data_IF_406719301565
#
_entry.id   IF_406719301565
#
_cell.length_a   1.000
_cell.length_b   1.000
_cell.length_c   1.000
_cell.angle_alpha   90.00
_cell.angle_beta   90.00
_cell.angle_gamma   90.00
#
_symmetry.space_group_name_H-M   'P 1'
#
loop_
_entity.id
_entity.type
_entity.pdbx_description
1 polymer ?
#
# COMPACT_ATOMS: atom_id res chain seq x y z
N UNK A 1 47.42 -37.05 -13.06
CA UNK A 1 47.09 -35.73 -12.39
C UNK A 1 45.28 -35.80 -12.67
N UNK A 2 44.93 -35.51 -11.15
CA UNK A 2 43.47 -36.04 -10.94
C UNK A 2 43.44 -34.19 -10.57
N UNK A 3 42.63 -33.43 -11.35
CA UNK A 3 41.95 -32.31 -10.62
C UNK A 3 41.07 -32.29 -9.97
N UNK A 4 41.12 -31.81 -8.87
CA UNK A 4 40.14 -31.74 -7.60
C UNK A 4 39.50 -30.32 -8.02
N UNK A 5 37.80 -30.78 -7.89
CA UNK A 5 37.27 -29.11 -8.23
C UNK A 5 36.88 -29.07 -6.65
N UNK A 6 37.04 -28.39 -6.41
CA UNK A 6 36.55 -27.37 -4.98
C UNK A 6 35.45 -26.62 -5.12
N UNK A 7 34.02 -27.47 -4.28
CA UNK A 7 32.95 -26.66 -4.43
C UNK A 7 33.08 -26.13 -3.39
N UNK A 8 33.49 -24.84 -3.55
CA UNK A 8 33.10 -23.27 -2.88
C UNK A 8 31.29 -23.65 -2.69
N UNK A 9 30.90 -24.41 -1.11
CA UNK A 9 29.76 -24.04 -1.03
C UNK A 9 29.80 -22.19 -0.63
N UNK A 10 29.10 -21.28 -1.79
CA UNK A 10 28.62 -20.01 -0.61
C UNK A 10 27.84 -19.59 0.29
N UNK A 11 28.06 -20.30 1.52
CA UNK A 11 26.82 -20.03 2.19
C UNK A 11 26.60 -18.23 2.02
N UNK A 12 25.23 -18.34 1.39
CA UNK A 12 24.38 -17.17 1.59
C UNK A 12 23.93 -16.43 2.91
N UNK A 13 24.85 -15.59 3.76
CA UNK A 13 24.47 -15.13 4.78
C UNK A 13 23.33 -14.21 4.35
N UNK A 14 21.80 -14.68 5.08
CA UNK A 14 21.18 -13.68 5.44
C UNK A 14 21.27 -12.38 5.27
N UNK A 15 20.82 -11.48 4.90
CA UNK A 15 21.15 -9.82 5.48
C UNK A 15 20.29 -9.70 6.79
N UNK A 16 20.31 -8.62 7.32
CA UNK A 16 19.94 -8.19 8.72
C UNK A 16 18.54 -7.95 8.26
N UNK A 17 17.81 -7.49 7.00
CA UNK A 17 16.68 -7.07 6.55
C UNK A 17 15.94 -8.10 6.25
N UNK A 18 16.30 -9.16 5.56
CA UNK A 18 16.27 -10.54 5.33
C UNK A 18 15.47 -11.15 6.77
N UNK A 19 16.30 -11.61 7.65
CA UNK A 19 16.12 -11.77 9.05
C UNK A 19 14.92 -11.43 9.74
N UNK A 20 15.17 -9.69 9.54
CA UNK A 20 13.63 -8.73 9.93
C UNK A 20 12.46 -9.60 9.60
N UNK A 21 12.31 -9.71 8.11
CA UNK A 21 11.17 -10.03 7.27
C UNK A 21 11.08 -11.20 7.42
N UNK A 22 11.15 -12.48 7.32
CA UNK A 22 11.61 -13.28 8.02
C UNK A 22 10.86 -13.92 9.21
N UNK A 23 11.30 -13.01 10.09
CA UNK A 23 10.92 -12.71 11.79
C UNK A 23 9.39 -12.39 11.81
N UNK A 24 8.64 -12.11 10.89
CA UNK A 24 7.27 -10.81 10.70
C UNK A 24 6.42 -12.36 11.55
N UNK A 25 6.21 -13.06 10.97
CA UNK A 25 5.36 -14.38 11.95
C UNK A 25 5.51 -14.28 13.31
N UNK A 26 6.83 -13.86 14.04
CA UNK A 26 7.35 -14.85 14.85
C UNK A 26 6.57 -13.21 15.95
N UNK A 27 6.90 -12.33 15.74
CA UNK A 27 6.71 -10.83 16.20
C UNK A 27 5.09 -9.97 15.96
N UNK A 28 4.58 -10.91 15.06
CA UNK A 28 3.27 -10.50 14.84
C UNK A 28 2.36 -11.17 15.43
N UNK A 29 1.12 -10.68 15.80
CA UNK A 29 0.09 -11.58 16.23
C UNK A 29 -0.91 -11.17 15.55
N UNK A 30 -2.06 -12.45 15.21
CA UNK A 30 -3.38 -12.26 14.49
C UNK A 30 -4.51 -12.23 15.56
N UNK A 31 -4.93 -11.55 15.69
CA UNK A 31 -6.47 -11.07 16.90
C UNK A 31 -7.37 -11.49 15.95
N UNK A 32 -8.56 -11.30 16.84
CA UNK A 32 -9.99 -12.37 16.30
C UNK A 32 -10.62 -10.90 15.38
N UNK A 33 -11.41 -11.41 13.96
CA UNK A 33 -11.71 -10.53 13.42
C UNK A 33 -12.93 -9.72 13.56
N UNK A 34 -12.74 -8.75 13.11
CA UNK A 34 -14.21 -7.92 12.94
C UNK A 34 -14.79 -7.96 11.87
N UNK A 35 -15.94 -8.54 11.71
CA UNK A 35 -16.82 -9.00 10.57
C UNK A 35 -18.05 -7.58 10.19
N UNK A 36 -18.28 -7.20 8.94
CA UNK A 36 -19.13 -6.46 8.23
C UNK A 36 -19.58 -6.87 7.05
N UNK A 37 -20.84 -7.14 6.89
CA UNK A 37 -21.37 -7.77 5.53
C UNK A 37 -20.10 -8.81 5.07
N UNK A 38 -19.80 -8.79 4.27
CA UNK A 38 -18.75 -9.55 3.29
C UNK A 38 -17.06 -9.26 3.59
N UNK A 39 -16.88 -8.38 4.57
CA UNK A 39 -15.97 -7.59 4.87
C UNK A 39 -15.20 -8.09 6.14
N UNK A 40 -14.32 -9.00 5.98
CA UNK A 40 -13.67 -9.39 7.50
C UNK A 40 -12.26 -8.75 7.69
N UNK A 41 -12.09 -8.82 9.04
CA UNK A 41 -10.94 -7.55 9.00
C UNK A 41 -10.05 -8.39 10.50
N UNK A 42 -8.61 -9.56 10.17
CA UNK A 42 -8.04 -9.57 11.34
C UNK A 42 -6.59 -8.43 11.97
N UNK A 43 -6.96 -7.72 12.53
CA UNK A 43 -6.57 -6.97 13.41
C UNK A 43 -4.68 -7.45 13.69
N UNK A 44 -3.25 -7.21 13.00
CA UNK A 44 -2.43 -7.54 13.23
C UNK A 44 -1.75 -6.67 14.64
N UNK A 45 -1.09 -7.34 15.42
CA UNK A 45 0.00 -7.01 16.15
C UNK A 45 1.16 -6.82 15.98
N UNK A 46 2.28 -6.28 16.42
CA UNK A 46 3.76 -6.81 16.25
C UNK A 46 4.65 -5.87 17.04
N UNK A 47 5.42 -6.62 17.52
CA UNK A 47 6.49 -6.41 18.56
C UNK A 47 7.78 -5.93 18.22
N UNK A 48 8.03 -5.36 17.06
CA UNK A 48 9.06 -4.61 15.78
C UNK A 48 9.16 -3.40 16.55
N UNK A 49 10.85 -2.86 16.51
CA UNK A 49 10.65 -1.27 16.85
C UNK A 49 9.76 -0.68 16.27
N UNK A 50 9.11 0.40 16.64
CA UNK A 50 8.01 1.08 16.12
C UNK A 50 8.97 2.78 15.63
N UNK A 51 8.12 3.25 14.43
CA UNK A 51 9.39 3.82 13.40
C UNK A 51 7.43 5.08 13.44
N UNK A 52 7.79 6.29 13.55
CA UNK A 52 6.74 6.79 13.24
C UNK A 52 7.05 8.46 12.19
N UNK A 53 6.71 8.90 11.19
CA UNK A 53 6.73 9.58 10.29
C UNK A 53 5.21 10.82 10.13
N UNK A 54 6.32 11.99 9.19
CA UNK A 54 5.26 12.71 8.78
C UNK A 54 4.45 11.70 7.45
N UNK A 55 2.89 11.50 7.53
CA UNK A 55 2.15 10.90 6.07
C UNK A 55 2.80 12.51 4.78
N UNK A 56 2.51 11.78 3.97
CA UNK A 56 2.36 12.30 2.47
C UNK A 56 1.26 13.25 3.10
N UNK A 57 0.33 13.03 3.19
CA UNK A 57 -0.99 13.93 3.21
C UNK A 57 -1.03 15.05 4.04
N UNK A 58 -0.40 15.18 5.56
CA UNK A 58 -0.15 15.74 6.59
C UNK A 58 0.91 16.55 5.91
N UNK A 59 2.13 16.56 5.20
CA UNK A 59 2.73 17.01 4.76
C UNK A 59 2.43 18.38 3.92
N UNK A 60 1.51 17.64 2.98
CA UNK A 60 1.00 18.32 1.68
C UNK A 60 0.04 19.35 1.77
N UNK A 61 -1.04 19.18 3.45
CA UNK A 61 -1.95 20.21 3.42
C UNK A 61 -1.23 21.08 4.97
N UNK A 62 0.11 20.65 5.20
CA UNK A 62 0.28 21.69 5.96
C UNK A 62 1.61 22.79 5.32
N UNK A 63 1.92 21.89 4.03
CA UNK A 63 2.62 22.91 2.65
C UNK A 63 4.30 22.65 3.45
N UNK A 64 4.87 21.63 3.79
CA UNK A 64 6.04 21.11 4.57
C UNK A 64 7.00 20.23 2.88
N UNK A 65 5.82 19.72 2.26
CA UNK A 65 6.37 19.24 0.67
C UNK A 65 5.53 19.93 -0.47
N UNK A 66 6.50 19.84 -1.57
CA UNK A 66 5.78 20.54 -3.10
C UNK A 66 6.45 18.84 -3.63
N UNK A 67 4.86 18.53 -4.64
CA UNK A 67 4.47 17.70 -5.15
C UNK A 67 4.33 18.33 -6.74
N UNK A 68 4.85 18.19 -7.80
CA UNK A 68 4.71 18.55 -8.82
C UNK A 68 5.07 17.57 -10.46
N UNK A 69 4.36 18.16 -11.32
CA UNK A 69 4.85 17.82 -12.63
C UNK A 69 6.22 17.62 -12.75
N UNK A 70 6.92 16.41 -13.14
CA UNK A 70 8.14 16.81 -13.86
C UNK A 70 8.14 17.35 -15.71
N UNK A 71 9.33 18.25 -15.58
CA UNK A 71 8.89 18.97 -16.74
C UNK A 71 7.85 19.36 -17.52
N UNK A 72 7.20 19.27 -18.37
CA UNK A 72 5.86 19.67 -18.71
C UNK A 72 4.67 18.34 -18.96
N UNK A 73 5.26 17.44 -18.03
CA UNK A 73 4.81 15.97 -17.54
C UNK A 73 4.70 15.44 -17.99
N UNK A 74 5.45 14.03 -17.20
CA UNK A 74 5.55 12.81 -17.78
C UNK A 74 4.83 11.88 -16.87
N UNK A 75 4.11 10.61 -17.80
CA UNK A 75 3.21 9.85 -17.37
C UNK A 75 3.78 9.01 -16.17
N UNK A 76 4.71 8.54 -15.81
CA UNK A 76 5.37 7.99 -14.66
C UNK A 76 6.13 8.45 -13.66
N UNK A 77 6.16 9.88 -13.58
CA UNK A 77 7.05 10.33 -12.52
C UNK A 77 6.61 11.48 -11.87
N UNK A 78 6.77 12.09 -11.10
CA UNK A 78 6.60 13.17 -10.07
C UNK A 78 7.77 13.45 -9.65
N UNK A 79 7.68 14.92 -9.13
CA UNK A 79 9.15 15.88 -8.84
C UNK A 79 8.57 16.08 -7.55
N UNK A 80 8.81 15.89 -6.22
CA UNK A 80 9.20 16.46 -4.94
C UNK A 80 10.09 16.53 -4.03
N UNK A 81 9.34 17.66 -3.18
CA UNK A 81 10.64 18.38 -2.28
C UNK A 81 10.10 18.64 -1.18
N UNK A 82 10.75 18.01 -0.10
CA UNK A 82 10.97 18.36 1.36
C UNK A 82 11.70 19.30 1.75
N UNK A 83 10.72 20.91 2.52
CA UNK A 83 11.04 21.58 2.91
C UNK A 83 11.26 21.53 4.54
N UNK A 84 10.71 20.36 4.97
CA UNK A 84 10.65 20.38 6.59
C UNK A 84 11.52 19.36 7.01
N UNK A 85 11.86 19.76 8.16
CA UNK A 85 13.16 18.88 9.14
C UNK A 85 12.32 17.72 9.60
N UNK A 86 11.44 17.27 9.22
CA UNK A 86 11.06 15.82 9.47
C UNK A 86 10.83 14.73 8.07
N UNK A 87 11.45 13.52 8.75
CA UNK A 87 11.48 12.35 7.03
C UNK A 87 9.31 12.46 6.65
N UNK A 88 9.20 12.40 5.71
CA UNK A 88 7.82 12.25 5.18
C UNK A 88 7.87 10.83 4.87
N UNK A 89 7.06 10.16 5.09
CA UNK A 89 6.29 8.42 4.43
C UNK A 89 5.01 8.72 3.04
N UNK A 90 5.71 8.44 2.50
CA UNK A 90 4.65 8.30 1.15
C UNK A 90 4.20 6.93 0.93
N UNK A 91 3.18 6.10 1.03
CA UNK A 91 2.54 4.54 1.36
C UNK A 91 2.61 4.76 -0.58
N UNK A 92 3.04 3.36 -0.76
CA UNK A 92 2.59 2.54 -2.12
C UNK A 92 0.56 2.82 -1.77
N UNK A 93 0.39 3.00 -3.05
CA UNK A 93 -1.30 3.35 -3.42
C UNK A 93 -1.57 4.42 -3.11
N UNK A 94 -1.00 5.22 -2.06
CA UNK A 94 -1.49 6.58 -1.96
C UNK A 94 -1.60 7.53 -3.02
N UNK A 95 -3.01 7.94 -3.03
CA UNK A 95 -3.23 8.62 -4.36
C UNK A 95 -2.70 10.41 -4.40
N UNK A 96 -2.47 11.43 -4.87
CA UNK A 96 -2.32 13.11 -4.71
C UNK A 96 -3.46 13.40 -6.30
N UNK A 97 -3.46 14.47 -6.53
CA UNK A 97 -4.69 14.76 -6.65
C UNK A 97 -4.29 16.12 -7.17
N UNK A 98 -4.45 16.43 -8.80
CA UNK A 98 -4.54 17.50 -9.36
C UNK A 98 -3.14 17.41 -10.74
N UNK A 99 -2.41 18.31 -11.42
CA UNK A 99 -2.18 18.61 -12.46
C UNK A 99 -2.57 18.01 -13.41
N UNK A 100 -1.91 17.38 -14.14
CA UNK A 100 -2.61 16.48 -15.66
C UNK A 100 -3.39 15.55 -15.41
N UNK A 101 -3.54 14.61 -14.12
CA UNK A 101 -3.71 13.89 -13.47
C UNK A 101 -3.63 13.09 -12.51
N UNK A 102 -4.64 12.51 -11.98
CA UNK A 102 -3.95 12.06 -10.28
C UNK A 102 -3.33 11.11 -10.81
N UNK A 103 -2.31 10.94 -9.58
CA UNK A 103 -1.33 9.50 -9.67
C UNK A 103 -0.98 8.95 -8.19
N UNK A 104 -1.25 7.70 -8.39
CA UNK A 104 -0.65 6.98 -7.30
C UNK A 104 0.35 6.61 -6.61
N UNK A 105 1.10 6.70 -5.86
CA UNK A 105 2.32 6.64 -5.67
C UNK A 105 2.90 4.64 -5.80
N UNK A 106 4.00 4.71 -6.71
CA UNK A 106 4.39 3.29 -6.89
C UNK A 106 4.81 2.56 -5.74
N UNK A 107 5.62 3.24 -5.19
CA UNK A 107 6.52 1.98 -4.15
C UNK A 107 6.31 3.11 -2.68
N UNK A 108 6.81 2.39 -1.67
CA UNK A 108 6.48 3.10 -0.50
C UNK A 108 8.21 3.77 -0.28
N UNK A 109 8.00 4.82 0.06
CA UNK A 109 9.05 6.10 0.20
C UNK A 109 9.07 6.52 1.56
N UNK A 110 10.49 6.86 2.14
CA UNK A 110 10.32 7.54 3.35
C UNK A 110 11.29 8.81 2.25
N UNK A 111 11.15 10.19 1.96
CA UNK A 111 11.84 11.54 1.80
C UNK A 111 12.26 12.24 3.04
N UNK A 112 13.86 12.48 2.56
CA UNK A 112 14.37 12.80 3.87
C UNK A 112 14.22 14.29 4.23
N UNK A 113 14.75 14.64 5.19
CA UNK A 113 14.13 16.42 5.72
C UNK A 113 15.25 17.22 4.50
N UNK A 114 14.25 18.67 4.51
CA UNK A 114 15.17 19.20 3.58
C UNK A 114 15.93 18.81 2.44
N UNK A 115 15.07 17.71 1.58
CA UNK A 115 15.46 17.11 0.00
C UNK A 115 15.88 18.13 -0.79
N UNK A 116 16.82 17.80 -1.52
CA UNK A 116 16.14 18.28 -2.86
C UNK A 116 14.91 17.99 -3.67
N UNK A 117 15.15 18.27 -5.36
CA UNK A 117 13.85 17.73 -6.21
C UNK A 117 14.95 15.82 -6.08
N UNK A 118 13.14 15.08 -5.71
CA UNK A 118 13.80 13.63 -6.17
C UNK A 118 12.19 13.08 -6.98
N UNK A 119 12.67 12.50 -7.74
CA UNK A 119 11.88 12.00 -8.91
C UNK A 119 11.58 10.90 -8.52
N UNK A 120 9.76 10.30 -8.24
CA UNK A 120 8.83 9.68 -7.85
C UNK A 120 8.64 8.88 -8.73
N UNK A 121 8.42 7.33 -8.92
CA UNK A 121 7.56 7.02 -9.75
C UNK A 121 6.31 6.81 -9.29
N UNK A 122 5.20 6.88 -10.02
CA UNK A 122 3.73 6.74 -9.99
C UNK A 122 2.93 6.66 -11.27
N UNK A 123 2.08 5.66 -10.71
CA UNK A 123 1.10 5.42 -12.25
C UNK A 123 -0.18 6.72 -12.40
N UNK A 124 -0.42 6.80 -13.55
CA UNK A 124 -1.89 7.48 -13.24
C UNK A 124 -3.03 6.74 -13.20
N UNK A 125 -3.65 7.20 -12.31
CA UNK A 125 -5.04 6.26 -11.83
C UNK A 125 -6.19 6.93 -12.53
N UNK A 126 -6.15 8.39 -13.59
CA UNK A 126 -7.48 8.83 -13.99
C UNK A 126 -6.60 9.20 -15.92
N UNK A 127 -7.70 8.20 -16.33
CA UNK A 127 -7.36 8.15 -18.13
C UNK A 127 -7.54 9.22 -19.16
N UNK A 128 -9.02 9.55 -18.52
CA UNK A 128 -9.50 10.84 -20.21
C UNK A 128 -9.14 12.27 -19.72
N UNK A 129 -8.01 12.70 -18.31
CA UNK A 129 -7.55 13.72 -18.46
C UNK A 129 -6.40 14.31 -18.75
N UNK A 130 -5.87 14.97 -19.40
CA UNK A 130 -4.52 15.45 -19.40
C UNK A 130 -4.29 16.96 -20.03
N UNK A 131 -4.96 17.63 -18.97
CA UNK A 131 -5.11 19.06 -18.99
C UNK A 131 -5.10 19.11 -17.21
N UNK A 132 -4.56 20.34 -17.04
CA UNK A 132 -4.41 21.06 -15.84
C UNK A 132 -4.45 22.52 -15.50
N UNK A 133 -4.73 23.28 -14.48
CA UNK A 133 -4.23 24.68 -14.07
C UNK A 133 -3.25 24.75 -13.43
N UNK A 134 -3.21 23.63 -12.67
CA UNK A 134 -1.56 23.43 -11.75
C UNK A 134 -0.62 22.64 -12.39
N UNK A 135 0.29 22.82 -12.01
CA UNK A 135 1.62 21.55 -12.24
C UNK A 135 1.71 21.20 -10.95
N UNK A 136 1.52 21.56 -9.44
CA UNK A 136 1.21 20.98 -8.29
C UNK A 136 -0.02 20.47 -7.73
N UNK A 137 0.26 18.59 -7.06
CA UNK A 137 -0.21 18.00 -6.80
C UNK A 137 -0.92 18.67 -4.90
N UNK A 138 -2.23 18.20 -4.84
CA UNK A 138 -2.63 18.60 -3.61
C UNK A 138 -2.93 16.54 -3.05
N UNK A 139 -2.56 17.04 -1.34
CA UNK A 139 -3.51 15.92 -1.05
C UNK A 139 -4.77 15.38 -1.25
N UNK A 140 -4.93 13.49 -1.17
CA UNK A 140 -5.79 13.29 -1.44
C UNK A 140 -6.32 11.76 -0.23
N UNK A 141 -7.64 12.21 0.23
CA UNK A 141 -7.98 10.79 1.44
C UNK A 141 -8.40 9.58 1.05
N UNK A 142 -7.58 9.22 -0.14
CA UNK A 142 -7.80 8.23 -0.96
C UNK A 142 -6.77 7.13 -0.99
N UNK A 143 -7.05 6.04 -1.09
CA UNK A 143 -5.91 4.68 -1.68
C UNK A 143 -6.30 4.11 -2.64
N UNK A 144 -5.39 3.56 -3.54
CA UNK A 144 -5.93 2.88 -4.58
C UNK A 144 -6.21 0.73 -3.76
N UNK A 145 -7.31 0.74 -4.25
CA UNK A 145 -7.54 -0.34 -4.08
C UNK A 145 -6.29 -1.79 -3.74
N UNK A 146 -6.56 -2.83 -2.93
CA UNK A 146 -5.56 -3.81 -3.26
C UNK A 146 -5.83 -4.32 -4.35
N UNK A 147 -6.54 -4.92 -5.51
CA UNK A 147 -6.43 -5.28 -6.35
C UNK A 147 -5.65 -4.51 -7.51
N UNK A 148 -5.36 -2.95 -7.29
CA UNK A 148 -5.34 -2.10 -8.38
C UNK A 148 -3.73 -2.38 -7.72
N UNK A 149 -3.57 -2.48 -6.86
CA UNK A 149 -2.11 -2.24 -5.83
C UNK A 149 -1.22 -3.54 -6.56
N UNK A 150 -1.89 -4.82 -6.37
CA UNK A 150 -1.06 -5.97 -6.52
C UNK A 150 -0.97 -6.14 -7.81
N UNK A 151 -2.27 -5.63 -8.52
CA UNK A 151 -2.23 -5.38 -10.35
C UNK A 151 -0.70 -4.41 -10.65
N UNK A 152 -0.59 -3.56 -9.83
CA UNK A 152 0.61 -2.30 -10.62
C UNK A 152 1.74 -3.06 -10.13
N UNK A 153 1.94 -3.43 -9.24
CA UNK A 153 3.25 -4.61 -8.64
C UNK A 153 3.58 -6.03 -9.64
N UNK A 154 2.72 -6.63 -9.73
CA UNK A 154 2.48 -7.52 -10.43
C UNK A 154 3.51 -7.55 -12.03
N UNK A 155 2.56 -6.69 -12.60
CA UNK A 155 2.35 -6.01 -13.75
C UNK A 155 3.65 -5.13 -13.96
N UNK A 156 3.76 -4.00 -13.79
CA UNK A 156 4.40 -2.98 -13.68
C UNK A 156 4.31 -1.99 -14.73
N UNK A 157 2.65 -2.27 -15.38
CA UNK A 157 2.56 -1.57 -16.63
C UNK A 157 1.21 -0.40 -16.09
N UNK A 158 1.58 0.65 -16.49
CA UNK A 158 0.20 1.77 -17.12
C UNK A 158 -1.34 1.34 -17.16
N UNK A 159 -1.09 0.92 -18.32
CA UNK A 159 -2.04 0.26 -19.08
C UNK A 159 -3.04 -0.96 -18.06
N UNK A 160 -2.44 -1.68 -17.08
CA UNK A 160 -2.98 -2.87 -16.82
C UNK A 160 -3.34 -1.78 -15.06
N UNK A 161 -3.55 -0.46 -14.80
CA UNK A 161 -3.67 0.28 -13.62
C UNK A 161 -4.60 0.76 -14.35
N UNK A 162 -5.08 1.09 -15.69
CA UNK A 162 -6.42 1.70 -16.11
C UNK A 162 -6.85 0.86 -16.38
N UNK A 163 -6.81 -0.32 -16.71
CA UNK A 163 -7.65 -1.41 -16.68
C UNK A 163 -8.84 -2.11 -15.59
N UNK A 164 -7.54 -1.77 -14.23
CA UNK A 164 -8.36 -2.05 -12.96
C UNK A 164 -9.15 -0.66 -12.98
N UNK A 165 -8.72 0.00 -13.38
CA UNK A 165 -9.54 1.38 -12.48
C UNK A 165 -10.65 1.38 -13.32
N UNK A 166 -10.82 1.39 -14.69
CA UNK A 166 -12.02 0.66 -15.43
C UNK A 166 -13.35 -0.31 -15.16
N UNK A 167 -11.99 -1.42 -15.10
CA UNK A 167 -13.04 -2.31 -14.43
C UNK A 167 -14.05 -2.10 -12.92
N UNK A 168 -13.65 -1.59 -12.04
CA UNK A 168 -13.86 -0.66 -10.67
C UNK A 168 -14.97 -0.33 -11.06
N UNK A 169 -14.51 0.67 -12.03
CA UNK A 169 -15.84 2.18 -12.11
C UNK A 169 -17.40 0.84 -12.84
N UNK A 170 -17.13 0.02 -13.68
CA UNK A 170 -18.29 -0.45 -14.55
C UNK A 170 -18.78 -1.13 -13.41
N UNK A 171 -17.92 -2.21 -12.53
CA UNK A 171 -18.44 -3.09 -11.57
C UNK A 171 -19.20 -2.62 -10.60
N UNK A 172 -19.07 -1.07 -9.83
CA UNK A 172 -19.32 -0.27 -8.98
C UNK A 172 -20.07 0.59 -9.45
N UNK A 173 -20.10 1.67 -10.30
CA UNK A 173 -20.61 2.53 -10.43
C UNK A 173 -21.85 2.51 -12.41
N UNK A 174 -21.93 0.80 -12.82
CA UNK A 174 -22.27 0.64 -14.11
C UNK A 174 -21.79 1.03 -15.41
N UNK A 175 -20.86 1.62 -14.71
CA UNK A 175 -20.18 2.83 -16.28
C UNK A 175 -19.40 3.41 -15.70
N UNK A 176 -18.07 4.16 -16.52
CA UNK A 176 -17.28 5.21 -16.65
C UNK A 176 -17.50 5.98 -16.31
N UNK A 177 -16.85 6.92 -15.47
CA UNK A 177 -16.76 8.21 -15.26
C UNK A 177 -16.37 9.20 -16.60
N UNK A 178 -16.91 10.33 -16.88
CA UNK A 178 -16.34 11.50 -18.42
C UNK A 178 -14.47 11.22 -17.92
N UNK A 179 -14.31 11.01 -16.72
CA UNK A 179 -12.26 11.58 -16.71
C UNK A 179 -11.93 10.30 -16.32
N UNK A 180 -12.26 9.08 -15.72
CA UNK A 180 -12.13 7.96 -15.52
C UNK A 180 -11.08 7.39 -14.47
N UNK A 181 -11.40 8.71 -13.81
CA UNK A 181 -10.78 8.83 -12.20
C UNK A 181 -11.03 7.96 -11.09
N UNK A 182 -9.88 7.40 -10.96
CA UNK A 182 -10.36 6.05 -9.46
C UNK A 182 -11.14 6.72 -8.55
N UNK A 183 -11.02 7.95 -8.20
CA UNK A 183 -11.14 8.90 -6.92
C UNK A 183 -12.70 9.07 -6.85
N UNK A 184 -13.47 8.96 -8.24
CA UNK A 184 -14.48 8.96 -8.64
C UNK A 184 -15.41 7.60 -8.15
N UNK A 185 -14.90 6.91 -7.85
CA UNK A 185 -15.91 5.47 -7.15
C UNK A 185 -16.19 6.11 -5.98
N UNK A 186 -15.12 6.79 -5.29
CA UNK A 186 -15.64 7.12 -3.68
C UNK A 186 -16.44 8.33 -3.65
N UNK A 187 -16.92 9.21 -5.00
CA UNK A 187 -17.92 9.89 -5.04
C UNK A 187 -19.34 9.83 -5.47
N UNK A 188 -19.61 8.06 -6.18
CA UNK A 188 -20.84 7.90 -6.60
C UNK A 188 -21.21 7.71 -5.55
N UNK A 189 -22.95 7.30 -6.21
CA UNK A 189 -23.20 7.33 -5.22
C UNK A 189 -23.91 5.92 -4.88
N UNK A 190 -23.36 4.71 -5.18
CA UNK A 190 -23.55 3.49 -5.33
C UNK A 190 -22.71 2.92 -4.11
N UNK A 191 -21.64 3.97 -4.09
CA UNK A 191 -20.18 3.78 -3.16
C UNK A 191 -20.88 4.20 -1.68
N UNK A 192 -21.02 5.69 -1.89
CA UNK A 192 -21.76 6.39 -0.65
C UNK A 192 -23.37 5.54 0.11
N UNK A 193 -23.88 4.87 -0.24
CA UNK A 193 -24.83 4.18 -0.14
C UNK A 193 -25.00 3.24 1.04
N UNK A 194 -23.83 2.19 0.02
CA UNK A 194 -23.08 1.27 1.14
C UNK A 194 -22.14 1.34 1.96
N UNK A 195 -21.05 2.41 1.78
CA UNK A 195 -20.28 3.03 2.84
C UNK A 195 -20.73 2.99 4.35
N UNK A 196 -21.41 2.96 4.89
CA UNK A 196 -22.27 3.56 6.21
C UNK A 196 -22.23 2.04 6.55
N UNK A 197 -22.96 1.27 5.88
CA UNK A 197 -22.83 -0.28 6.84
C UNK A 197 -21.31 -0.42 7.18
N UNK A 198 -20.54 -0.57 6.50
CA UNK A 198 -19.06 -0.62 7.02
C UNK A 198 -18.25 0.03 7.73
N UNK A 199 -18.35 1.42 7.76
CA UNK A 199 -17.81 2.35 8.32
C UNK A 199 -18.88 2.48 10.15
N UNK A 200 -20.01 2.03 10.44
CA UNK A 200 -20.92 1.84 11.71
C UNK A 200 -19.49 0.62 12.42
N UNK A 201 -19.09 -0.37 11.88
CA UNK A 201 -17.77 -1.18 12.86
C UNK A 201 -16.77 -0.65 12.92
N UNK A 202 -16.24 -0.19 11.12
CA UNK A 202 -14.91 -0.71 11.23
C UNK A 202 -14.04 0.76 11.44
N UNK A 203 -14.65 2.17 11.31
CA UNK A 203 -14.21 2.93 11.13
C UNK A 203 -13.05 3.43 12.31
N UNK A 204 -13.48 2.73 13.49
CA UNK A 204 -13.12 3.36 14.71
C UNK A 204 -12.18 2.11 15.14
N UNK A 205 -11.65 0.89 14.22
CA UNK A 205 -11.45 -0.25 14.40
C UNK A 205 -9.82 0.03 15.40
N UNK A 206 -9.04 1.10 14.87
CA UNK A 206 -7.35 1.21 15.91
C UNK A 206 -7.83 1.62 17.29
N UNK A 207 -8.95 2.63 17.15
CA UNK A 207 -9.04 3.11 18.53
C UNK A 207 -9.77 1.76 19.11
N UNK A 208 -10.11 0.48 19.01
CA UNK A 208 -10.88 -0.12 19.60
C UNK A 208 -9.66 -1.38 19.91
N UNK A 209 -8.73 -1.04 19.28
CA UNK A 209 -7.60 -2.33 19.27
C UNK A 209 -5.90 -1.20 19.28
N UNK A 210 -6.19 -0.75 20.42
CA UNK A 210 -5.03 0.17 20.63
C UNK A 210 -2.90 -0.67 20.58
N UNK A 211 -3.28 -2.06 20.39
CA UNK A 211 -2.04 -2.71 20.00
C UNK A 211 -2.12 -3.05 18.63
N UNK A 212 -2.93 -2.57 17.79
CA UNK A 212 -2.89 -3.21 16.26
C UNK A 212 -2.43 -1.96 15.48
N UNK A 213 -1.45 -2.75 14.45
CA UNK A 213 0.08 -2.42 13.90
C UNK A 213 -0.79 -2.29 12.53
N UNK A 214 -1.32 -3.06 12.33
CA UNK A 214 -1.43 -3.79 10.40
C UNK A 214 -3.02 -4.70 10.64
N UNK A 215 -2.95 -4.94 9.71
CA UNK A 215 -4.15 -5.95 9.33
C UNK A 215 -4.29 -6.86 8.35
N UNK A 216 -5.21 -8.05 8.20
CA UNK A 216 -5.25 -8.87 7.01
C UNK A 216 -6.27 -8.63 6.92
N UNK A 217 -6.91 -8.79 5.65
CA UNK A 217 -8.23 -8.20 4.62
C UNK A 217 -8.72 -9.14 3.83
N UNK A 218 -9.57 -9.60 4.55
CA UNK A 218 -10.63 -10.57 3.46
C UNK A 218 -11.85 -10.00 3.24
N UNK A 219 -12.51 -10.76 1.62
CA UNK A 219 -13.85 -10.28 1.29
C UNK A 219 -14.21 -12.15 1.16
N UNK A 220 -15.65 -12.37 1.68
CA UNK A 220 -15.96 -13.63 1.43
C UNK A 220 -14.77 -14.67 1.79
N UNK A 221 -14.32 -15.50 0.71
CA UNK A 221 -13.08 -16.53 0.75
C UNK A 221 -12.13 -16.19 0.85
N UNK A 222 -11.90 -14.81 0.27
CA UNK A 222 -10.86 -14.64 -0.56
C UNK A 222 -10.09 -13.85 0.53
N UNK A 223 -8.59 -13.94 0.38
CA UNK A 223 -7.24 -13.12 1.49
C UNK A 223 -6.75 -11.90 0.36
N UNK A 224 -7.40 -10.68 0.49
CA UNK A 224 -7.54 -9.48 -0.16
C UNK A 224 -5.52 -9.14 -0.47
N UNK A 225 -4.84 -8.78 1.38
CA UNK A 225 -3.70 -8.08 1.59
C UNK A 225 -3.52 -8.43 2.82
N UNK A 226 -2.27 -8.00 3.30
CA UNK A 226 -1.60 -7.49 4.43
C UNK A 226 -1.47 -6.31 4.31
N UNK A 227 -1.31 -5.34 5.05
CA UNK A 227 -0.92 -3.98 5.27
C UNK A 227 -0.24 -4.50 7.03
N UNK A 228 1.00 -3.92 7.14
CA UNK A 228 1.48 -4.12 8.25
C UNK A 228 2.40 -2.82 8.46
N UNK A 229 2.13 -2.31 9.17
CA UNK A 229 3.11 -1.20 9.88
C UNK A 229 4.07 -1.30 11.20
N UNK A 230 4.90 -0.32 11.58
CA UNK A 230 5.70 -0.23 13.01
C UNK A 230 5.06 -0.03 13.20
N UNK A 231 3.66 1.00 13.79
CA UNK A 231 3.61 1.27 15.03
C UNK A 231 1.95 1.63 14.50
N UNK A 232 1.62 1.05 15.58
CA UNK A 232 0.14 1.65 15.64
C UNK A 232 -0.70 3.35 15.03
N UNK A 233 0.02 4.18 15.47
CA UNK A 233 0.03 5.55 14.91
C UNK A 233 -0.08 6.06 13.51
N UNK A 234 1.51 5.00 12.85
CA UNK A 234 1.36 5.34 11.23
C UNK A 234 -0.05 4.48 10.66
N UNK A 235 -0.47 3.12 11.22
CA UNK A 235 -1.50 2.70 10.90
C UNK A 235 -2.87 3.16 10.69
N UNK A 236 -3.18 3.92 12.49
CA UNK A 236 -4.29 4.99 12.59
C UNK A 236 -4.25 6.37 10.89
N UNK A 237 -3.22 6.59 11.13
CA UNK A 237 -2.91 7.73 10.35
C UNK A 237 -3.51 7.11 8.39
N UNK A 238 -3.35 6.26 8.69
CA UNK A 238 -3.62 5.75 6.68
C UNK A 238 -4.93 4.55 6.77
N UNK A 239 -5.40 4.56 7.99
CA UNK A 239 -6.91 3.89 7.97
C UNK A 239 -7.75 4.23 7.40
N UNK A 240 -8.14 5.20 7.52
CA UNK A 240 -9.21 5.75 6.57
C UNK A 240 -9.22 5.41 5.23
N UNK A 241 -8.45 5.98 4.55
CA UNK A 241 -8.43 5.63 3.41
C UNK A 241 -7.94 4.01 3.24
N UNK A 242 -7.40 3.03 3.75
CA UNK A 242 -7.21 2.05 3.52
C UNK A 242 -8.15 1.29 3.85
N UNK A 243 -9.33 1.59 4.74
CA UNK A 243 -10.76 0.98 5.21
C UNK A 243 -11.63 1.37 3.70
N UNK A 244 -11.70 2.89 3.32
CA UNK A 244 -12.05 3.06 1.98
C UNK A 244 -11.65 2.05 0.65
N UNK A 245 -10.13 1.79 0.81
CA UNK A 245 -9.96 1.06 -0.29
C UNK A 245 -10.27 -0.65 0.02
N UNK A 246 -10.44 -0.75 0.97
CA UNK A 246 -11.06 -2.35 1.20
C UNK A 246 -12.60 -2.53 1.16
N UNK A 247 -13.11 -1.53 1.11
CA UNK A 247 -14.90 -1.52 0.96
C UNK A 247 -15.00 -1.14 -0.24
N UNK A 248 -14.03 -0.56 -1.46
CA UNK A 248 -14.43 -0.43 -2.69
C UNK A 248 -14.48 -2.35 -3.22
N UNK A 249 -13.30 -3.18 -2.45
CA UNK A 249 -13.17 -4.56 -3.05
C UNK A 249 -14.36 -5.32 -2.23
N UNK A 250 -14.53 -5.15 -1.22
CA UNK A 250 -15.83 -6.11 -0.30
C UNK A 250 -17.32 -5.76 -1.37
N UNK A 251 -17.55 -4.71 -1.62
CA UNK A 251 -18.09 -3.76 -3.15
C UNK A 251 -18.46 -4.84 -4.13
N UNK A 252 -17.55 -5.39 -4.85
CA UNK A 252 -17.34 -5.98 -6.02
C UNK A 252 -17.07 -7.85 -5.46
N UNK A 253 -16.35 -7.94 -4.15
CA UNK A 253 -16.53 -9.50 -4.16
C UNK A 253 -17.76 -10.40 -4.20
N UNK A 254 -17.56 -11.54 -3.70
CA UNK A 254 -18.39 -12.59 -3.31
C UNK A 254 -18.91 -12.58 -1.25
N UNK A 255 -19.98 -12.40 -1.53
CA UNK A 255 -20.89 -12.77 -0.06
C UNK A 255 -20.39 -14.24 0.18
N UNK A 256 -20.18 -15.29 0.01
CA UNK A 256 -19.92 -16.71 0.52
C UNK A 256 -18.49 -16.83 0.82
N UNK A 257 -18.78 -18.03 1.50
CA UNK A 257 -17.27 -18.60 2.72
C UNK A 257 -17.02 -17.45 3.32
N UNK A 258 -15.93 -17.73 4.14
CA UNK A 258 -14.79 -17.09 5.12
C UNK A 258 -13.77 -17.49 5.35
N UNK A 259 -12.25 -16.76 5.27
CA UNK A 259 -11.25 -17.12 6.02
C UNK A 259 -11.16 -17.24 7.23
N UNK A 260 -10.88 -18.64 7.86
CA UNK A 260 -10.53 -18.43 9.38
C UNK A 260 -9.80 -18.01 9.63
N UNK A 261 -9.36 -18.35 11.20
CA UNK A 261 -8.09 -17.42 11.73
C UNK A 261 -6.85 -18.45 11.36
N UNK A 262 -7.20 -19.71 11.03
CA UNK A 262 -6.49 -20.75 10.66
C UNK A 262 -5.39 -20.35 9.37
N UNK A 263 -6.28 -20.01 8.28
CA UNK A 263 -5.93 -19.73 7.00
C UNK A 263 -5.54 -18.19 7.52
N UNK A 264 -5.77 -17.34 8.28
CA UNK A 264 -5.10 -16.03 7.72
C UNK A 264 -3.64 -16.30 8.75
N UNK A 265 -3.68 -16.89 9.86
CA UNK A 265 -2.26 -16.82 10.22
C UNK A 265 -1.31 -17.91 9.26
N UNK A 266 -1.68 -19.08 8.63
CA UNK A 266 -1.05 -19.58 7.64
C UNK A 266 -0.49 -18.38 6.56
N UNK A 267 -1.27 -17.67 5.71
CA UNK A 267 -0.76 -16.18 5.34
C UNK A 267 0.06 -15.17 5.69
N UNK A 268 0.21 -15.36 7.05
CA UNK A 268 1.26 -14.30 7.84
C UNK A 268 2.33 -15.24 7.73
N UNK A 269 2.25 -16.89 7.90
CA UNK A 269 3.68 -17.45 7.96
C UNK A 269 3.76 -17.43 6.53
N UNK A 270 3.58 -16.99 5.28
CA UNK A 270 3.96 -16.94 3.85
C UNK A 270 5.80 -16.16 3.98
N UNK A 271 5.58 -14.88 5.10
CA UNK A 271 6.77 -13.93 5.68
C UNK A 271 7.83 -14.87 5.77
N UNK A 272 7.76 -15.89 5.86
CA UNK A 272 8.75 -16.61 6.44
C UNK A 272 9.68 -17.23 5.43
N UNK A 273 9.07 -17.28 3.68
CA UNK A 273 9.65 -17.56 2.76
C UNK A 273 9.24 -17.32 1.64
N UNK A 274 9.48 -15.66 2.13
CA UNK A 274 9.41 -14.45 0.80
C UNK A 274 11.13 -14.90 0.62
N UNK A 275 11.51 -14.60 -0.88
CA UNK A 275 12.81 -13.72 -0.96
C UNK A 275 12.81 -12.47 -1.71
N UNK A 276 13.49 -11.72 -1.03
CA UNK A 276 13.82 -9.97 -1.15
C UNK A 276 14.44 -9.76 -2.20
N UNK A 277 13.86 -9.28 -2.97
CA UNK A 277 14.68 -8.53 -4.35
C UNK A 277 14.82 -6.94 -3.78
N UNK A 278 16.29 -6.03 -3.55
CA UNK A 278 16.74 -5.03 -3.52
C UNK A 278 15.62 -3.98 -4.93
N UNK A 279 15.48 -3.32 -4.60
CA UNK A 279 14.79 -2.40 -5.63
C UNK A 279 15.30 -0.62 -4.93
N UNK A 280 15.69 -0.16 -6.43
CA UNK A 280 15.88 1.31 -6.29
C UNK A 280 14.61 1.95 -5.88
N UNK A 281 15.21 2.81 -4.23
CA UNK A 281 14.43 3.91 -4.26
C UNK A 281 15.13 5.17 -3.87
N UNK A 282 14.68 6.29 -4.56
CA UNK A 282 15.23 7.26 -4.13
C UNK A 282 15.12 8.20 -2.57
N UNK A 283 14.74 7.63 -2.26
CA UNK A 283 14.65 8.38 -0.69
C UNK A 283 15.61 7.73 0.00
N UNK A 284 15.10 7.18 1.35
CA UNK A 284 16.20 6.81 2.65
C UNK A 284 15.23 5.75 3.26
N UNK A 285 16.04 4.70 3.49
CA UNK A 285 15.69 3.48 3.78
C UNK A 285 15.97 2.20 3.10
N UNK A 286 16.04 0.87 2.91
CA UNK A 286 16.08 -0.31 2.09
C UNK A 286 14.48 -0.65 1.98
N UNK A 287 14.23 -0.64 0.36
CA UNK A 287 12.91 -1.09 -0.43
C UNK A 287 13.54 -2.61 -1.04
N UNK A 288 12.43 -3.48 -0.38
CA UNK A 288 12.30 -4.33 -1.07
C UNK A 288 10.91 -4.91 -2.12
N UNK A 289 11.26 -5.85 -3.10
CA UNK A 289 10.09 -6.51 -3.44
C UNK A 289 10.17 -7.73 -2.53
N UNK A 290 9.73 -8.56 -1.85
CA UNK A 290 9.32 -9.78 -1.68
C UNK A 290 8.25 -10.85 -2.59
N UNK A 291 8.29 -12.00 -2.63
CA UNK A 291 7.92 -12.78 -3.43
C UNK A 291 7.70 -14.58 -2.63
N UNK A 292 7.20 -14.78 -3.05
CA UNK A 292 6.78 -16.43 -2.42
C UNK A 292 5.75 -16.57 -3.46
N UNK A 293 5.94 -18.36 -3.06
CA UNK A 293 4.71 -19.39 -3.74
C UNK A 293 3.31 -18.55 -3.70
N UNK A 294 2.60 -18.22 -2.55
CA UNK A 294 1.37 -18.17 -2.56
C UNK A 294 1.24 -16.33 -2.28
N UNK A 295 2.12 -15.45 -2.55
CA UNK A 295 2.07 -14.44 -2.38
C UNK A 295 3.48 -13.26 -3.40
N UNK A 296 2.70 -12.11 -3.19
CA UNK A 296 3.74 -11.05 -3.48
C UNK A 296 4.06 -9.54 -2.80
N UNK A 297 4.38 -8.73 -2.56
CA UNK A 297 4.52 -7.52 -1.70
C UNK A 297 5.90 -6.44 -2.00
N UNK A 298 5.95 -5.77 -1.15
CA UNK A 298 7.10 -4.80 -0.74
C UNK A 298 7.04 -4.72 0.72
N UNK A 299 8.38 -4.32 1.36
CA UNK A 299 8.89 -4.18 1.94
C UNK A 299 9.70 -2.95 2.70
N UNK A 300 9.68 -2.22 2.99
CA UNK A 300 10.59 -0.91 3.39
C UNK A 300 11.30 -1.02 4.61
N UNK A 301 12.79 -0.82 4.74
CA UNK A 301 12.89 -0.71 5.99
C UNK A 301 14.08 0.49 6.62
N UNK A 302 14.00 0.58 7.04
CA UNK A 302 14.70 1.96 7.70
C UNK A 302 15.42 1.90 9.02
N UNK A 303 16.66 2.07 9.51
CA UNK A 303 17.74 1.86 10.62
C UNK A 303 16.98 0.13 11.21
N UNK A 304 17.44 -0.72 10.54
CA UNK A 304 17.06 -1.79 11.07
C UNK A 304 15.64 -2.01 11.26
N UNK A 305 14.78 -1.37 11.08
CA UNK A 305 13.23 -1.40 12.02
C UNK A 305 12.52 -1.18 10.37
N UNK A 306 11.33 -2.00 10.85
CA UNK A 306 9.83 -2.21 9.38
C UNK A 306 9.50 -0.97 9.52
N UNK A 307 9.01 -0.18 8.32
CA UNK A 307 8.51 0.66 8.40
C UNK A 307 6.71 0.80 8.07
N UNK A 308 7.05 -0.45 6.55
CA UNK A 308 5.56 -0.83 5.93
C UNK A 308 6.32 -2.07 5.36
N UNK A 309 5.43 -3.00 5.37
CA UNK A 309 5.35 -3.85 4.30
C UNK A 309 3.41 -4.44 4.14
N UNK A 310 3.80 -4.61 2.97
CA UNK A 310 2.44 -5.44 1.99
C UNK A 310 2.53 -6.89 1.52
N UNK A 311 1.47 -7.26 1.48
CA UNK A 311 1.65 -8.70 0.91
C UNK A 311 -0.03 -8.83 0.38
N UNK A 312 -0.13 -9.40 -1.01
CA UNK A 312 -0.94 -9.98 -1.48
C UNK A 312 -0.93 -11.09 -1.92
N UNK A 313 -1.87 -12.18 -2.32
CA UNK A 313 -2.25 -13.29 -2.37
C UNK A 313 -1.98 -13.47 -3.85
N UNK A 314 -1.67 -14.24 -4.72
CA UNK A 314 -1.07 -14.88 -6.62
C UNK A 314 -2.44 -15.18 -6.97
#
# INVERSE_FOLDING_TARGET
>A
MKLLAAIILVFATTTGDEALVHSIPTKAGVLDYVQTENLRIYPLTYSGSAKTFTTLKTALEKNLIVVREKNEGEVNTVVVKNKSNSTIFAMAGEIIKGAKQDRMIENDLLIPPNSGWIEVAVYCTEHGRWHGVSKEFAAADISASPLIRAGARKEKSQSKVWEGVAGIQTEIMASRSATEAFGDVYESKPYKDKRGAYYKKLKNLPDQHPSMKGVLVCVGSDILCVDLFSSHTMLDKYWRKLLDSYIVEAMRGSDKGSVSLSEAKKFIDEFRKVDLEDIYTPGTGDLYEIGSYDGQGSTLIYKGALVHTDLFPD
#
